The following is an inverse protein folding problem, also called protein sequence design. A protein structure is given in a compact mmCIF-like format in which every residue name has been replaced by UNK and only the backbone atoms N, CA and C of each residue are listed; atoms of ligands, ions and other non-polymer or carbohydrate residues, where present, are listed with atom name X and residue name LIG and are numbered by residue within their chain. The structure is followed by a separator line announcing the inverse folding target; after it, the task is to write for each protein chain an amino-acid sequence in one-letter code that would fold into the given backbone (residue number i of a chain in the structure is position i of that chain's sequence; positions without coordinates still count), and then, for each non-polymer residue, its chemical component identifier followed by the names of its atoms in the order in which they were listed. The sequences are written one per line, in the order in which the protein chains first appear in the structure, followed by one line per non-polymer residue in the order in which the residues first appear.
data_IF_669804497088
#
_entry.id   IF_669804497088
#
_cell.length_a   1.000
_cell.length_b   1.000
_cell.length_c   1.000
_cell.angle_alpha   90.00
_cell.angle_beta   90.00
_cell.angle_gamma   90.00
#
_symmetry.space_group_name_H-M   'P 1'
#
loop_
_entity.id
_entity.type
_entity.pdbx_description
1 polymer ?
#
# COMPACT_ATOMS: atom_id res chain seq x y z
N UNK A 1 34.09 -11.31 22.96
CA UNK A 1 33.72 -12.10 21.85
C UNK A 1 32.14 -11.69 21.68
N UNK A 2 31.49 -12.24 22.57
CA UNK A 2 29.46 -12.03 22.36
C UNK A 2 29.42 -10.75 21.85
N UNK A 3 30.19 -9.45 22.24
CA UNK A 3 29.18 -8.08 21.57
C UNK A 3 29.67 -8.61 20.15
N UNK A 4 30.49 -8.67 19.21
CA UNK A 4 30.51 -9.01 17.88
C UNK A 4 29.60 -10.27 17.35
N UNK A 5 28.76 -11.16 17.79
CA UNK A 5 28.15 -11.98 17.38
C UNK A 5 26.86 -11.39 17.03
N UNK A 6 26.66 -10.62 18.63
CA UNK A 6 25.33 -9.47 18.52
C UNK A 6 25.20 -8.71 17.45
N UNK A 7 26.15 -7.82 17.41
CA UNK A 7 26.58 -6.94 16.42
C UNK A 7 26.44 -7.52 14.99
N UNK A 8 26.81 -8.32 14.23
CA UNK A 8 26.70 -9.27 13.06
C UNK A 8 25.36 -10.09 12.95
N UNK A 9 24.60 -9.57 13.72
CA UNK A 9 22.99 -10.14 13.60
C UNK A 9 21.80 -8.92 13.67
N UNK A 10 22.49 -8.16 13.96
CA UNK A 10 21.34 -6.51 14.30
C UNK A 10 22.01 -5.67 13.45
N UNK A 11 23.23 -5.62 12.77
CA UNK A 11 24.09 -4.78 11.74
C UNK A 11 23.41 -4.37 10.82
N UNK A 12 22.57 -6.10 9.69
CA UNK A 12 22.13 -5.93 8.39
C UNK A 12 21.29 -4.92 8.13
N UNK A 13 20.39 -4.56 8.87
CA UNK A 13 19.06 -4.38 8.98
C UNK A 13 19.23 -2.47 8.85
N UNK A 14 20.49 -1.88 9.18
CA UNK A 14 20.92 -0.18 9.42
C UNK A 14 21.00 -0.14 8.29
N UNK A 15 20.90 -0.86 7.41
CA UNK A 15 21.34 -0.26 6.07
C UNK A 15 20.53 -0.50 4.73
N UNK A 16 19.83 -1.48 4.72
CA UNK A 16 18.73 -1.76 4.33
C UNK A 16 17.33 -0.64 4.46
N UNK A 17 17.55 0.38 3.15
CA UNK A 17 16.43 1.43 3.08
C UNK A 17 15.49 0.50 1.69
N UNK A 18 14.18 1.03 2.15
CA UNK A 18 13.43 0.77 0.62
C UNK A 18 13.21 1.61 -0.22
N UNK A 19 13.47 1.26 -1.08
CA UNK A 19 14.24 2.51 -2.67
C UNK A 19 12.88 2.55 -3.56
N UNK A 20 12.02 1.38 -3.78
CA UNK A 20 10.92 1.48 -4.65
C UNK A 20 9.75 2.01 -4.01
N UNK A 21 9.49 3.14 -4.97
CA UNK A 21 7.90 4.04 -5.04
C UNK A 21 6.88 3.10 -5.66
N UNK A 22 5.69 3.35 -4.99
CA UNK A 22 4.67 2.25 -5.84
C UNK A 22 3.79 3.40 -6.07
N UNK A 23 2.80 2.74 -6.48
CA UNK A 23 1.07 3.19 -6.80
C UNK A 23 -0.05 2.33 -6.17
N UNK A 24 -0.64 3.63 -5.46
CA UNK A 24 -1.90 2.89 -4.93
C UNK A 24 -3.51 3.67 -5.19
N UNK A 25 -4.18 3.32 -4.91
CA UNK A 25 -5.51 3.85 -5.30
C UNK A 25 -6.18 4.43 -4.21
N UNK A 26 -6.87 5.55 -3.71
CA UNK A 26 -7.79 5.67 -2.85
C UNK A 26 -9.37 6.23 -3.14
N UNK A 27 -10.31 6.32 -1.96
CA UNK A 27 -11.86 6.06 -2.51
C UNK A 27 -12.13 4.38 -2.99
N UNK A 28 -11.71 3.68 -2.81
CA UNK A 28 -11.99 2.20 -3.73
C UNK A 28 -12.95 1.74 -2.28
N UNK A 29 -13.83 2.17 -1.88
CA UNK A 29 -15.37 1.56 -0.77
C UNK A 29 -16.02 0.49 -1.44
N UNK A 30 -15.82 -0.46 -0.76
CA UNK A 30 -16.61 -2.03 -0.72
C UNK A 30 -17.80 -1.60 -1.35
N UNK A 31 -18.46 -0.74 -0.42
CA UNK A 31 -20.15 -0.30 -0.31
C UNK A 31 -20.07 0.28 -1.68
N UNK A 32 -19.31 1.29 -2.16
CA UNK A 32 -19.70 1.51 -3.35
C UNK A 32 -19.00 1.44 -4.69
N UNK A 33 -20.28 1.35 -5.87
CA UNK A 33 -19.73 0.68 -6.79
C UNK A 33 -18.33 1.68 -7.59
N UNK A 34 -17.33 1.44 -7.71
CA UNK A 34 -16.68 2.38 -8.75
C UNK A 34 -17.09 2.25 -10.06
N UNK A 35 -17.07 3.17 -10.92
CA UNK A 35 -17.46 3.24 -12.35
C UNK A 35 -15.91 2.19 -13.14
N UNK A 36 -14.91 2.01 -12.53
CA UNK A 36 -13.71 1.73 -13.07
C UNK A 36 -12.81 0.78 -11.96
N UNK A 37 -12.69 -0.06 -12.30
CA UNK A 37 -11.51 -0.78 -11.80
C UNK A 37 -10.22 -0.75 -12.74
N UNK A 38 -8.97 -0.31 -11.67
CA UNK A 38 -7.74 -0.61 -11.84
C UNK A 38 -6.97 -1.76 -11.47
N UNK A 39 -5.85 -1.69 -12.63
CA UNK A 39 -5.39 -3.21 -12.77
C UNK A 39 -3.59 -3.23 -13.48
N UNK A 40 -2.77 -4.05 -12.92
CA UNK A 40 -1.79 -4.03 -13.84
C UNK A 40 -1.63 -4.77 -15.33
N UNK A 41 -1.65 -4.64 -16.30
CA UNK A 41 -1.05 -5.43 -17.44
C UNK A 41 -0.29 -5.21 -17.66
N UNK A 42 0.78 -6.32 -18.51
CA UNK A 42 2.01 -6.05 -19.54
C UNK A 42 3.10 -4.89 -18.64
N UNK A 43 2.75 -4.52 -17.26
CA UNK A 43 3.74 -3.47 -16.50
C UNK A 43 3.05 -2.63 -16.81
N UNK A 44 2.27 -2.21 -17.06
CA UNK A 44 1.19 -0.53 -17.29
C UNK A 44 -0.45 -0.61 -16.84
N UNK A 45 -0.50 0.49 -16.21
CA UNK A 45 -1.56 0.53 -15.88
C UNK A 45 -3.08 0.43 -16.49
N UNK A 46 -4.17 -0.33 -16.06
CA UNK A 46 -5.13 -0.65 -17.20
C UNK A 46 -6.35 -0.31 -16.05
N UNK A 47 -7.26 0.52 -16.84
CA UNK A 47 -8.41 0.75 -16.26
C UNK A 47 -9.52 0.06 -17.07
N UNK A 48 -10.36 -0.91 -16.46
CA UNK A 48 -11.48 -1.75 -17.00
C UNK A 48 -12.51 -1.21 -16.71
N UNK A 49 -14.19 -1.04 -17.01
CA UNK A 49 -15.34 -0.61 -16.63
C UNK A 49 -15.83 -1.74 -16.37
N UNK A 50 -16.66 -1.46 -15.27
CA UNK A 50 -17.57 -2.59 -14.33
C UNK A 50 -18.81 -2.20 -14.95
N UNK A 51 -19.34 -3.36 -15.43
CA UNK A 51 -20.59 -3.54 -16.17
C UNK A 51 -21.39 -3.28 -14.54
N UNK A 52 -22.51 -2.87 -14.55
CA UNK A 52 -23.40 -2.45 -13.33
C UNK A 52 -24.80 -3.28 -13.52
N UNK A 53 -24.96 -4.47 -11.96
CA UNK A 53 -26.60 -4.60 -12.07
C UNK A 53 -27.41 -3.16 -11.94
N UNK A 54 -28.38 -3.48 -12.89
CA UNK A 54 -29.41 -2.77 -13.24
C UNK A 54 -30.25 -2.45 -11.89
N UNK A 55 -29.71 -2.38 -10.39
CA UNK A 55 -30.66 -2.27 -9.55
C UNK A 55 -30.78 -0.47 -9.31
N UNK A 56 -31.93 -0.09 -8.39
CA UNK A 56 -32.49 0.86 -8.33
C UNK A 56 -32.44 1.94 -6.99
N UNK A 57 -31.58 1.58 -6.21
CA UNK A 57 -31.35 2.22 -5.24
C UNK A 57 -29.45 2.17 -4.78
N UNK A 58 -29.38 3.17 -6.28
CA UNK A 58 -27.69 3.11 -6.05
C UNK A 58 -27.16 4.61 -5.78
N UNK A 59 -26.25 5.03 -4.86
CA UNK A 59 -25.45 6.17 -4.77
C UNK A 59 -24.59 6.52 -5.96
N UNK A 60 -24.33 7.52 -6.26
CA UNK A 60 -23.81 7.70 -6.92
C UNK A 60 -22.18 7.09 -6.92
N UNK A 61 -21.46 7.13 -8.03
CA UNK A 61 -20.23 6.44 -7.82
C UNK A 61 -19.28 7.95 -7.05
N UNK A 62 -18.57 7.09 -6.20
CA UNK A 62 -17.26 8.23 -5.82
C UNK A 62 -16.46 8.66 -6.49
N UNK A 63 -15.77 9.32 -6.50
CA UNK A 63 -14.19 9.23 -7.68
C UNK A 63 -13.25 8.72 -6.58
N UNK A 64 -12.37 8.22 -7.79
CA UNK A 64 -11.56 7.51 -6.96
C UNK A 64 -10.00 7.62 -7.76
N UNK A 65 -9.45 7.79 -6.77
CA UNK A 65 -7.86 8.87 -7.05
C UNK A 65 -7.00 7.92 -6.94
N UNK A 66 -5.91 8.21 -7.81
CA UNK A 66 -4.59 7.27 -7.41
C UNK A 66 -3.44 8.40 -7.39
N UNK A 67 -2.69 7.27 -6.10
CA UNK A 67 -1.35 8.37 -5.88
C UNK A 67 -0.19 7.77 -6.14
N UNK A 68 1.06 8.30 -6.28
CA UNK A 68 2.10 7.46 -6.41
C UNK A 68 2.56 8.39 -5.01
N UNK A 69 3.36 6.99 -4.28
CA UNK A 69 4.21 7.33 -2.99
C UNK A 69 5.69 7.42 -2.86
N UNK A 70 6.04 8.27 -2.57
CA UNK A 70 7.81 8.39 -2.39
C UNK A 70 8.06 7.89 -0.83
N UNK A 71 8.72 6.57 -1.16
CA UNK A 71 8.97 6.02 0.01
C UNK A 71 10.19 6.63 0.74
N UNK A 72 11.06 7.26 0.08
CA UNK A 72 12.80 7.96 0.87
C UNK A 72 11.98 8.85 1.16
N UNK A 73 10.63 9.96 1.20
CA UNK A 73 10.43 11.12 1.46
C UNK A 73 9.33 10.73 2.21
N UNK A 74 8.66 9.49 2.36
CA UNK A 74 7.79 9.14 2.85
C UNK A 74 6.14 10.20 2.85
N UNK A 75 6.27 10.26 1.52
CA UNK A 75 5.19 11.23 0.80
C UNK A 75 4.26 10.67 -0.24
N UNK A 76 2.68 11.10 -0.37
CA UNK A 76 1.54 10.94 -1.66
C UNK A 76 1.45 11.69 -2.15
N UNK A 77 1.93 11.63 -3.63
CA UNK A 77 1.51 12.85 -4.37
C UNK A 77 0.00 12.25 -5.33
N UNK A 78 -0.95 13.04 -5.60
CA UNK A 78 -2.02 12.75 -6.92
C UNK A 78 -1.86 12.59 -7.99
N UNK A 79 -1.78 12.03 -8.84
CA UNK A 79 -1.65 11.83 -10.09
C UNK A 79 -2.55 11.13 -11.14
N UNK A 80 -2.40 12.01 -11.75
CA UNK A 80 -3.47 11.30 -13.87
C UNK A 80 -3.71 10.14 -13.97
N UNK A 81 -4.36 9.26 -14.46
CA UNK A 81 -4.68 8.30 -15.09
C UNK A 81 -3.47 7.91 -16.60
N UNK A 82 -3.43 8.77 -17.00
CA UNK A 82 -2.30 9.32 -18.06
C UNK A 82 -0.74 8.63 -17.68
N UNK A 83 -0.59 9.85 -16.64
CA UNK A 83 0.88 9.76 -16.31
C UNK A 83 1.20 8.57 -15.70
N UNK A 84 -0.13 7.99 -14.32
CA UNK A 84 0.39 6.86 -13.82
C UNK A 84 0.56 4.70 -14.67
N UNK A 85 -0.12 5.69 -16.12
CA UNK A 85 -0.05 4.73 -17.32
C UNK A 85 1.62 4.75 -17.52
N UNK A 86 2.25 5.97 -17.81
CA UNK A 86 3.29 5.65 -18.56
C UNK A 86 4.60 5.44 -17.70
N UNK A 87 4.28 4.99 -16.31
CA UNK A 87 4.99 4.11 -15.53
C UNK A 87 5.03 2.49 -15.94
N UNK A 88 6.55 1.96 -15.46
CA UNK A 88 6.69 0.75 -15.04
C UNK A 88 5.96 0.05 -14.00
N UNK A 89 5.35 -0.82 -13.95
CA UNK A 89 4.45 -1.28 -12.99
C UNK A 89 5.08 -2.80 -12.18
N UNK A 90 5.25 -2.97 -11.38
CA UNK A 90 5.06 -4.50 -11.03
C UNK A 90 4.32 -4.83 -9.84
N UNK A 91 3.19 -5.90 -10.33
CA UNK A 91 2.38 -6.36 -9.41
C UNK A 91 2.39 -6.64 -8.36
N UNK A 92 3.56 -7.41 -8.04
CA UNK A 92 3.88 -8.85 -6.82
C UNK A 92 3.65 -7.96 -6.04
N UNK A 93 3.08 -8.58 -5.05
CA UNK A 93 3.48 -8.08 -3.32
C UNK A 93 4.32 -7.36 -2.57
N UNK A 94 5.63 -7.76 -3.05
CA UNK A 94 6.69 -7.76 -2.71
C UNK A 94 7.61 -6.85 -3.64
N UNK A 95 8.12 -6.15 -3.37
CA UNK A 95 9.09 -4.88 -4.18
C UNK A 95 10.15 -5.69 -4.64
N UNK A 96 11.21 -5.18 -5.32
CA UNK A 96 12.19 -5.37 -6.22
C UNK A 96 13.21 -6.00 -5.31
N UNK A 97 13.59 -4.89 -3.61
CA UNK A 97 14.04 -4.82 -2.71
C UNK A 97 13.82 -5.84 -1.68
N UNK A 98 12.54 -6.44 -1.56
CA UNK A 98 11.90 -7.24 -0.66
C UNK A 98 11.13 -6.54 0.34
N UNK A 99 10.79 -5.49 0.08
CA UNK A 99 9.39 -4.83 1.42
C UNK A 99 7.84 -4.97 0.69
N UNK A 100 7.21 -5.09 1.46
CA UNK A 100 5.82 -5.38 1.47
C UNK A 100 5.09 -3.94 2.10
N UNK A 101 3.90 -3.78 1.39
CA UNK A 101 2.94 -2.75 1.88
C UNK A 101 1.96 -3.76 2.74
N UNK A 102 2.03 -3.82 4.13
CA UNK A 102 1.21 -4.39 5.30
C UNK A 102 0.48 -3.48 6.16
N UNK A 103 -0.77 -4.47 6.70
CA UNK A 103 -1.94 -3.52 7.68
C UNK A 103 -1.47 -3.21 8.67
N UNK A 104 -1.32 -2.34 9.63
CA UNK A 104 -0.94 -1.94 11.54
C UNK A 104 -1.68 -3.07 12.03
N UNK A 105 -1.26 -3.36 12.41
CA UNK A 105 -1.69 -4.15 13.77
C UNK A 105 -0.91 -3.37 14.90
N UNK A 106 -2.11 -2.57 15.93
CA UNK A 106 -1.69 -2.26 16.73
C UNK A 106 -1.40 -3.53 18.00
N UNK A 107 0.02 -3.98 17.99
CA UNK A 107 0.12 -4.85 18.30
C UNK A 107 1.70 -4.53 19.43
N UNK A 108 1.70 -2.86 20.04
CA UNK A 108 2.96 -3.60 20.70
C UNK A 108 2.98 -4.00 21.62
N UNK A 109 3.92 -5.30 21.27
CA UNK A 109 4.25 -6.02 22.47
C UNK A 109 5.70 -7.15 22.26
N UNK A 110 6.30 -6.75 22.91
CA UNK A 110 7.66 -7.40 23.52
C UNK A 110 7.57 -8.37 24.18
N UNK A 111 6.25 -8.62 25.01
CA UNK A 111 5.67 -10.23 25.90
C UNK A 111 4.53 -11.15 25.11
N UNK A 112 4.48 -12.60 25.66
CA UNK A 112 3.58 -13.08 24.48
C UNK A 112 2.33 -13.44 25.48
N UNK A 113 1.84 -12.30 25.65
CA UNK A 113 0.43 -12.85 26.65
C UNK A 113 -0.86 -11.38 26.95
N UNK A 114 -0.95 -10.83 25.83
CA UNK A 114 -1.43 -9.72 25.15
C UNK A 114 -2.13 -9.93 24.25
N UNK A 115 -2.72 -10.79 23.68
CA UNK A 115 -3.68 -11.03 22.12
C UNK A 115 -4.74 -10.27 22.18
N UNK A 116 -4.79 -8.80 21.66
CA UNK A 116 -6.18 -8.23 21.68
C UNK A 116 -5.79 -7.87 20.46
N UNK A 117 -5.50 -8.06 19.15
CA UNK A 117 -4.85 -7.26 18.19
C UNK A 117 -6.45 -6.51 17.31
N UNK A 118 -6.48 -5.59 17.88
CA UNK A 118 -6.90 -4.37 16.89
C UNK A 118 -6.37 -3.88 15.92
N UNK A 119 -6.98 -4.35 14.17
CA UNK A 119 -6.10 -4.14 13.21
C UNK A 119 -6.47 -2.26 13.32
N UNK A 120 -5.67 -2.05 13.16
CA UNK A 120 -5.73 -0.31 12.64
C UNK A 120 -6.00 -0.11 10.88
N UNK A 121 -7.02 -0.67 10.23
CA UNK A 121 -7.06 -0.46 8.84
C UNK A 121 -7.28 0.99 8.22
N UNK A 122 -6.45 1.89 8.86
CA UNK A 122 -6.49 3.15 8.10
C UNK A 122 -4.87 3.38 8.27
N UNK A 123 -3.93 2.35 9.02
CA UNK A 123 -2.55 2.62 8.90
C UNK A 123 -1.90 1.42 8.14
N UNK A 124 -1.12 1.92 7.46
CA UNK A 124 0.02 1.43 6.26
C UNK A 124 1.45 1.35 6.93
N UNK A 125 1.98 0.18 6.54
CA UNK A 125 3.53 0.31 7.03
C UNK A 125 3.92 -0.80 5.93
N UNK A 126 5.61 -0.27 5.70
CA UNK A 126 6.13 -1.28 4.60
C UNK A 126 7.27 -1.78 5.83
N UNK A 127 7.47 -2.83 5.62
CA UNK A 127 8.02 -4.00 6.16
C UNK A 127 8.93 -4.94 5.25
N UNK A 128 10.07 -5.25 5.99
CA UNK A 128 10.79 -5.86 4.85
C UNK A 128 11.86 -5.80 5.31
N UNK A 129 12.89 -6.75 5.29
CA UNK A 129 14.37 -7.20 6.53
C UNK A 129 14.75 -7.03 7.50
N UNK A 130 13.31 -7.01 8.50
CA UNK A 130 12.76 -6.63 9.72
C UNK A 130 13.15 -5.56 10.28
N UNK A 131 12.57 -4.44 9.78
CA UNK A 131 12.43 -3.42 10.02
C UNK A 131 10.95 -2.94 9.06
N UNK A 132 10.17 -1.96 9.86
CA UNK A 132 8.79 -1.82 9.75
C UNK A 132 8.70 -0.67 9.68
N UNK A 133 8.68 0.48 8.22
CA UNK A 133 8.43 1.63 8.22
C UNK A 133 7.10 2.31 8.48
N UNK A 134 6.25 3.05 9.06
CA UNK A 134 5.12 3.90 9.11
C UNK A 134 4.46 4.55 7.82
N UNK A 135 4.11 4.37 6.77
CA UNK A 135 3.13 5.38 5.84
C UNK A 135 2.72 6.35 6.11
N UNK A 136 3.10 7.43 5.04
CA UNK A 136 2.10 8.59 5.50
C UNK A 136 1.10 8.74 3.92
N UNK A 137 0.16 7.71 4.09
CA UNK A 137 -0.81 7.80 2.96
C UNK A 137 -1.87 9.05 3.05
N UNK A 138 -2.53 9.49 1.91
CA UNK A 138 -3.52 10.15 1.30
C UNK A 138 -4.19 9.21 1.19
N UNK A 139 -5.24 9.37 1.99
CA UNK A 139 -6.47 8.46 1.88
C UNK A 139 -7.79 9.16 2.15
N UNK A 140 -8.95 9.05 0.98
CA UNK A 140 -10.12 9.54 1.08
C UNK A 140 -10.83 8.07 1.43
N UNK A 141 -12.00 8.58 1.73
CA UNK A 141 -13.24 7.36 1.92
C UNK A 141 -13.54 6.99 3.28
N UNK A 142 -14.39 5.73 4.07
CA UNK A 142 -14.42 5.33 4.97
C UNK A 142 -13.92 4.21 5.52
N UNK A 143 -13.46 4.26 6.56
CA UNK A 143 -12.67 3.81 7.64
C UNK A 143 -11.77 2.39 7.11
N UNK A 144 -12.42 1.40 6.77
CA UNK A 144 -12.51 -0.05 6.12
C UNK A 144 -11.93 -0.25 4.64
N UNK A 145 -11.98 0.49 3.91
CA UNK A 145 -11.06 0.32 2.36
C UNK A 145 -10.69 1.24 1.45
N UNK A 146 -10.17 2.13 2.20
CA UNK A 146 -9.78 3.46 1.69
C UNK A 146 -8.00 3.39 1.05
N UNK A 147 -7.82 2.22 0.48
CA UNK A 147 -6.43 2.11 0.19
C UNK A 147 -6.47 0.66 -0.69
N UNK A 148 -5.99 0.43 -1.77
CA UNK A 148 -5.79 0.07 -3.07
C UNK A 148 -4.17 -0.52 -3.58
N UNK A 149 -3.39 -1.11 -3.26
CA UNK A 149 -2.06 -1.16 -3.72
C UNK A 149 -2.25 -1.47 -5.46
N UNK A 150 -1.33 -0.99 -5.78
CA UNK A 150 -1.42 -1.21 -7.53
C UNK A 150 -0.50 -1.83 -8.35
N UNK A 151 0.79 -1.33 -8.10
CA UNK A 151 2.26 -1.90 -8.42
C UNK A 151 3.44 -1.21 -7.84
N UNK A 152 4.64 -1.82 -7.72
CA UNK A 152 5.79 -0.75 -7.61
C UNK A 152 6.26 -0.11 -8.93
N UNK A 153 6.82 0.67 -8.87
CA UNK A 153 7.38 1.46 -10.08
C UNK A 153 8.83 0.95 -10.22
N UNK A 154 8.76 0.31 -11.28
CA UNK A 154 9.98 -0.13 -11.62
C UNK A 154 11.53 0.94 -12.83
#
# INVERSE_FOLDING_TARGET
MILFVAASIYLPGLFVQPKYNFVYVSGDDYYYYNQYQYSVQNGKLVKSEIQKPENQNYQPPREVKLYVHDVAKNESREVSFAEAQNLNLDSSNISPDGFEVTYGSRGDGFFPFFFWSDRDYNTRYLKGHNVSKKLNLQLSGSYYNNFRFIGWIK
#
